data_IF_308680918284
#
_entry.id   IF_308680918284
#
_cell.length_a   1.000
_cell.length_b   1.000
_cell.length_c   1.000
_cell.angle_alpha   90.00
_cell.angle_beta   90.00
_cell.angle_gamma   90.00
#
_symmetry.space_group_name_H-M   'P 1'
#
loop_
_entity.id
_entity.type
_entity.pdbx_description
1 polymer ?
#
# COMPACT_ATOMS: atom_id res chain seq x y z
N UNK A 1 27.84 -5.80 -43.97
CA UNK A 1 26.68 -6.26 -43.30
C UNK A 1 26.50 -5.51 -41.84
N UNK A 2 25.43 -4.64 -42.12
CA UNK A 2 24.94 -3.48 -41.45
C UNK A 2 24.14 -4.66 -40.51
N UNK A 3 24.27 -4.52 -39.08
CA UNK A 3 22.80 -5.35 -38.56
C UNK A 3 22.52 -4.22 -37.34
N UNK A 4 21.28 -3.22 -37.57
CA UNK A 4 21.23 -1.65 -36.92
C UNK A 4 20.41 -2.43 -35.75
N UNK A 5 21.46 -1.01 -35.33
CA UNK A 5 21.03 -0.67 -33.39
C UNK A 5 19.73 -0.18 -33.62
N UNK A 6 18.99 -1.08 -33.40
CA UNK A 6 17.34 -0.99 -33.03
C UNK A 6 17.49 -0.49 -31.09
N UNK A 7 17.82 0.51 -30.85
CA UNK A 7 17.32 1.04 -29.25
C UNK A 7 16.49 2.09 -29.72
N UNK A 8 15.00 1.65 -29.35
CA UNK A 8 13.72 2.79 -29.60
C UNK A 8 13.96 4.03 -28.97
N UNK A 9 13.66 5.22 -29.77
CA UNK A 9 14.38 6.16 -28.84
C UNK A 9 12.83 6.69 -27.81
N UNK A 10 13.57 6.82 -26.41
CA UNK A 10 13.27 6.87 -25.44
C UNK A 10 12.50 8.27 -24.64
N UNK A 11 11.19 8.54 -25.37
CA UNK A 11 10.63 10.02 -25.07
C UNK A 11 10.58 9.63 -23.48
N UNK A 12 11.14 10.16 -22.50
CA UNK A 12 10.72 10.41 -21.05
C UNK A 12 10.37 9.20 -20.26
N UNK A 13 11.67 8.22 -19.92
CA UNK A 13 11.23 6.91 -19.31
C UNK A 13 10.76 7.20 -17.36
N UNK A 14 9.72 6.94 -17.44
CA UNK A 14 9.24 7.22 -15.66
C UNK A 14 10.06 6.04 -15.02
N UNK A 15 10.30 6.23 -14.12
CA UNK A 15 10.65 4.37 -13.57
C UNK A 15 10.64 4.07 -12.51
N UNK A 16 9.97 3.23 -11.29
CA UNK A 16 10.44 3.20 -9.94
C UNK A 16 11.19 2.85 -9.23
N UNK A 17 12.16 3.21 -8.34
CA UNK A 17 13.12 3.88 -7.41
C UNK A 17 12.85 3.06 -6.16
N UNK A 18 11.17 3.27 -5.92
CA UNK A 18 11.38 2.96 -4.22
C UNK A 18 9.91 2.52 -3.89
N UNK A 19 10.05 1.78 -3.08
CA UNK A 19 8.53 1.37 -2.52
C UNK A 19 8.92 1.64 -0.99
N UNK A 20 7.67 1.95 -0.27
CA UNK A 20 7.31 1.51 1.33
C UNK A 20 6.02 0.89 1.43
N UNK A 21 5.84 -0.43 2.02
CA UNK A 21 4.74 -0.80 2.30
C UNK A 21 4.72 -0.74 4.06
N UNK A 22 3.70 -0.47 4.39
CA UNK A 22 3.00 -0.46 5.76
C UNK A 22 1.88 -1.28 6.11
N UNK A 23 2.18 -1.80 7.45
CA UNK A 23 0.87 -2.49 8.19
C UNK A 23 0.10 -3.94 7.49
N UNK A 24 0.96 -4.58 7.02
CA UNK A 24 0.86 -5.71 5.74
C UNK A 24 1.01 -7.37 6.51
N UNK A 25 0.05 -7.62 7.22
CA UNK A 25 0.36 -8.38 7.71
C UNK A 25 1.08 -8.58 9.12
N UNK A 26 2.26 -9.51 9.07
CA UNK A 26 3.52 -9.06 10.08
C UNK A 26 4.73 -7.84 9.66
N UNK A 27 4.28 -7.44 8.45
CA UNK A 27 5.18 -6.66 8.35
C UNK A 27 4.49 -5.17 8.53
N UNK A 28 4.94 -4.40 9.85
CA UNK A 28 4.98 -2.93 10.47
C UNK A 28 5.12 -1.94 9.58
N UNK A 29 6.56 -2.01 9.05
CA UNK A 29 7.29 -0.78 8.02
C UNK A 29 8.16 -1.77 7.25
N UNK A 30 8.12 -1.83 5.63
CA UNK A 30 9.39 -2.12 4.91
C UNK A 30 9.15 -1.07 3.81
N UNK A 31 10.80 -1.24 3.55
CA UNK A 31 11.43 0.07 2.85
C UNK A 31 12.35 -0.73 2.10
N UNK A 32 12.20 -0.56 0.36
CA UNK A 32 12.56 -1.55 -0.43
C UNK A 32 13.33 -0.28 -2.08
N UNK A 33 14.25 -0.41 -2.09
CA UNK A 33 14.80 0.34 -3.55
C UNK A 33 14.67 -1.02 -4.53
N UNK A 34 14.26 -0.35 -5.26
CA UNK A 34 13.97 -1.01 -6.74
C UNK A 34 15.37 -0.93 -7.78
N UNK A 35 15.72 -1.78 -7.94
CA UNK A 35 16.66 -1.66 -9.09
C UNK A 35 15.93 -1.96 -10.73
N UNK A 36 16.61 -0.73 -11.35
CA UNK A 36 15.56 -0.83 -12.70
C UNK A 36 15.69 -1.89 -13.52
N UNK A 37 16.45 -2.50 -13.46
CA UNK A 37 16.45 -4.18 -14.46
C UNK A 37 15.69 -5.74 -13.21
N UNK A 38 16.57 -5.58 -12.34
CA UNK A 38 15.64 -6.56 -11.73
C UNK A 38 16.59 -6.54 -9.77
N UNK A 39 15.32 -6.63 -8.96
CA UNK A 39 15.15 -6.35 -7.04
C UNK A 39 15.20 -8.02 -6.93
N UNK A 40 16.83 -8.47 -6.52
CA UNK A 40 16.32 -9.50 -5.56
C UNK A 40 16.09 -9.82 -4.09
N UNK A 41 15.42 -10.16 -3.72
CA UNK A 41 14.81 -10.24 -2.42
C UNK A 41 15.61 -11.29 -1.15
N UNK A 42 16.56 -11.00 -0.96
CA UNK A 42 17.13 -12.11 -0.21
C UNK A 42 16.99 -11.84 1.70
N UNK A 43 17.05 -13.09 1.98
CA UNK A 43 16.89 -12.87 3.93
C UNK A 43 16.74 -14.10 4.48
N UNK A 44 16.44 -14.45 6.12
CA UNK A 44 16.28 -15.88 6.03
C UNK A 44 14.63 -15.73 6.27
N UNK A 45 14.49 -17.55 6.58
CA UNK A 45 13.21 -17.48 6.48
C UNK A 45 12.34 -17.30 7.74
N UNK A 46 10.86 -17.14 6.80
CA UNK A 46 9.98 -15.93 7.64
C UNK A 46 10.32 -14.32 7.34
N UNK A 47 11.32 -13.78 7.11
CA UNK A 47 11.60 -12.95 7.03
C UNK A 47 10.71 -11.85 6.30
N UNK A 48 9.48 -12.35 5.79
CA UNK A 48 8.64 -11.65 4.99
C UNK A 48 8.99 -11.26 3.53
N UNK A 49 9.75 -11.96 2.71
CA UNK A 49 9.78 -12.02 1.42
C UNK A 49 8.47 -12.25 0.47
N UNK A 50 8.14 -13.45 0.73
CA UNK A 50 7.24 -13.75 0.07
C UNK A 50 5.67 -12.77 0.50
N UNK A 51 5.42 -12.28 1.64
CA UNK A 51 4.60 -11.12 1.95
C UNK A 51 4.81 -10.22 1.09
N UNK A 52 6.09 -9.49 0.85
CA UNK A 52 5.88 -8.31 0.19
C UNK A 52 5.30 -8.24 -1.22
N UNK A 53 6.11 -9.53 -1.49
CA UNK A 53 5.39 -9.99 -3.05
C UNK A 53 4.11 -10.08 -3.35
N UNK A 54 3.12 -10.23 -1.61
CA UNK A 54 1.70 -10.65 -1.94
C UNK A 54 1.64 -9.44 -1.66
N UNK A 55 1.57 -8.63 -0.76
CA UNK A 55 1.47 -6.89 -0.63
C UNK A 55 1.25 -6.04 -2.12
N UNK A 56 2.45 -6.56 -2.91
CA UNK A 56 2.51 -5.80 -4.26
C UNK A 56 1.51 -6.07 -4.97
N UNK A 57 1.22 -7.54 -5.03
CA UNK A 57 -0.04 -8.43 -5.96
C UNK A 57 -1.27 -8.01 -5.54
N UNK A 58 -1.58 -7.32 -3.70
CA UNK A 58 -2.64 -7.09 -3.51
C UNK A 58 -3.05 -5.11 -3.78
N UNK A 59 -1.96 -4.65 -4.21
CA UNK A 59 -2.16 -3.33 -3.94
C UNK A 59 -2.05 -3.07 -6.06
N UNK A 60 -1.40 -3.98 -6.63
CA UNK A 60 -0.97 -3.46 -8.30
C UNK A 60 -1.86 -4.00 -9.08
N UNK A 61 -2.04 -6.05 -8.64
CA UNK A 61 -2.94 -6.47 -9.74
C UNK A 61 -4.04 -6.48 -9.68
N UNK A 62 -4.96 -6.26 -10.59
CA UNK A 62 -6.61 -6.41 -10.70
C UNK A 62 -6.78 -7.56 -10.44
N UNK A 63 -7.65 -7.52 -9.46
CA UNK A 63 -8.80 -9.28 -8.87
C UNK A 63 -7.81 -9.34 -7.39
N UNK A 64 -7.15 -8.85 -6.67
CA UNK A 64 -6.50 -9.51 -5.56
C UNK A 64 -6.91 -8.90 -4.09
N UNK A 65 -8.13 -8.93 -3.99
CA UNK A 65 -8.68 -8.16 -2.95
C UNK A 65 -8.11 -8.76 -1.58
N UNK A 66 -7.84 -7.53 -0.32
CA UNK A 66 -7.36 -7.63 0.98
C UNK A 66 -8.59 -8.49 1.64
N UNK A 67 -8.33 -9.28 2.34
CA UNK A 67 -8.64 -10.13 3.41
C UNK A 67 -8.32 -9.36 4.60
N UNK A 68 -9.39 -9.48 6.13
CA UNK A 68 -8.85 -9.13 7.16
C UNK A 68 -7.79 -9.77 7.49
N UNK A 69 -6.96 -10.68 7.78
CA UNK A 69 -5.82 -10.96 8.03
C UNK A 69 -5.00 -10.65 7.13
N UNK A 70 -5.09 -9.47 6.14
CA UNK A 70 -3.81 -9.03 5.32
C UNK A 70 -3.22 -8.01 6.32
N UNK A 71 -4.40 -7.12 7.14
CA UNK A 71 -4.11 -6.22 7.96
C UNK A 71 -3.35 -6.64 8.87
N UNK A 72 -2.44 -5.45 9.80
CA UNK A 72 -1.66 -6.14 10.56
C UNK A 72 -2.19 -6.34 12.21
N UNK A 73 -1.48 -7.58 12.72
CA UNK A 73 -2.46 -7.67 14.39
C UNK A 73 -2.26 -6.46 14.70
N UNK A 74 -1.47 -5.82 14.92
CA UNK A 74 -0.82 -4.83 15.51
C UNK A 74 -1.82 -3.26 15.43
N UNK A 75 -2.38 -3.20 14.27
CA UNK A 75 -3.47 -2.54 14.40
C UNK A 75 -5.06 -2.85 14.81
N UNK A 76 -5.24 -4.54 14.77
CA UNK A 76 -6.53 -4.89 15.47
C UNK A 76 -7.48 -4.51 16.55
N UNK A 77 -6.75 -4.33 17.41
CA UNK A 77 -6.75 -3.82 18.75
C UNK A 77 -7.50 -2.15 19.03
N UNK A 78 -6.85 -0.94 17.83
CA UNK A 78 -7.32 -0.12 17.44
C UNK A 78 -8.91 -0.09 16.49
N UNK A 79 -9.03 -1.27 15.55
CA UNK A 79 -10.32 -1.85 14.72
C UNK A 79 -11.43 -1.64 15.54
N UNK A 80 -10.88 -2.82 16.66
CA UNK A 80 -11.84 -3.54 17.64
C UNK A 80 -12.35 -1.96 18.69
N UNK A 81 -11.68 -1.04 19.07
CA UNK A 81 -12.15 0.14 19.46
C UNK A 81 -13.33 0.91 18.79
N UNK A 82 -12.75 0.86 17.48
CA UNK A 82 -13.59 1.73 16.51
C UNK A 82 -14.89 0.76 16.40
N UNK A 83 -15.04 -0.63 16.32
CA UNK A 83 -16.27 -1.53 15.74
C UNK A 83 -17.00 -0.90 16.83
N UNK A 84 -16.68 -1.02 18.37
CA UNK A 84 -17.48 -1.19 19.35
C UNK A 84 -17.89 0.16 19.53
N UNK A 85 -17.68 1.37 19.11
CA UNK A 85 -18.41 2.64 19.06
C UNK A 85 -19.08 2.33 18.11
N UNK A 86 -19.07 1.73 17.08
CA UNK A 86 -20.03 1.88 15.78
C UNK A 86 -20.65 0.52 16.67
N UNK A 87 -20.78 -0.67 17.15
CA UNK A 87 -21.81 -1.63 17.66
C UNK A 87 -22.65 -0.71 18.83
N UNK A 88 -22.43 0.01 19.52
CA UNK A 88 -22.74 1.31 20.15
C UNK A 88 -24.10 1.96 20.11
N UNK A 89 -23.36 2.05 18.57
CA UNK A 89 -24.88 3.53 17.99
C UNK A 89 -26.09 2.81 18.11
N UNK A 90 -27.18 3.51 19.09
CA UNK A 90 -28.41 3.24 18.56
C UNK A 90 -29.35 3.47 17.87
N UNK A 91 -28.61 4.60 16.95
CA UNK A 91 -29.56 5.46 15.79
C UNK A 91 -28.92 4.59 14.53
N UNK A 92 -29.15 4.80 13.19
CA UNK A 92 -28.59 4.58 12.16
C UNK A 92 -27.31 5.42 11.81
N UNK A 93 -26.06 4.88 11.58
CA UNK A 93 -25.25 5.89 11.69
C UNK A 93 -24.96 7.12 10.98
N UNK A 94 -25.87 6.42 9.59
CA UNK A 94 -26.34 7.99 8.62
C UNK A 94 -27.30 8.89 8.65
N UNK A 95 -28.28 8.81 10.23
CA UNK A 95 -29.42 9.68 10.69
C UNK A 95 -28.38 10.14 11.83
N UNK A 96 -27.73 9.09 12.18
CA UNK A 96 -27.33 9.51 14.02
C UNK A 96 -26.63 11.34 14.43
N UNK A 97 -27.40 11.62 15.58
CA UNK A 97 -26.61 12.92 15.86
C UNK A 97 -25.18 13.11 15.78
N UNK A 98 -24.12 11.90 15.58
CA UNK A 98 -22.74 12.02 15.89
C UNK A 98 -22.28 13.40 14.30
N UNK A 99 -21.17 14.17 15.12
CA UNK A 99 -20.72 15.34 14.31
C UNK A 99 -19.89 15.06 13.39
N UNK A 100 -20.31 15.51 11.80
CA UNK A 100 -19.33 15.47 10.69
C UNK A 100 -17.89 15.43 11.02
N UNK A 101 -17.22 16.21 12.30
CA UNK A 101 -15.64 16.00 12.97
C UNK A 101 -15.63 14.42 13.16
N UNK A 102 -16.53 14.18 13.83
CA UNK A 102 -16.63 12.38 14.73
C UNK A 102 -16.14 11.40 13.71
N UNK A 103 -17.24 11.63 12.70
CA UNK A 103 -16.64 10.47 11.29
C UNK A 103 -15.52 10.91 10.64
N UNK A 104 -15.20 11.89 10.45
CA UNK A 104 -13.74 12.63 9.50
C UNK A 104 -12.43 11.80 10.96
N UNK A 105 -12.62 11.94 11.93
CA UNK A 105 -11.47 11.41 12.72
C UNK A 105 -11.80 9.77 12.93
N UNK A 106 -12.83 9.23 12.70
CA UNK A 106 -13.23 7.69 12.67
C UNK A 106 -12.76 7.36 11.39
N UNK A 107 -12.99 7.88 10.35
CA UNK A 107 -12.55 7.66 9.12
C UNK A 107 -10.57 7.71 8.96
N UNK A 108 -10.19 8.44 9.75
CA UNK A 108 -9.01 8.93 9.82
C UNK A 108 -8.34 8.00 10.59
N UNK A 109 -8.87 7.37 11.62
CA UNK A 109 -8.56 6.42 12.47
C UNK A 109 -8.76 4.44 11.54
N UNK A 110 -9.40 4.20 11.22
CA UNK A 110 -9.50 3.42 10.01
C UNK A 110 -8.90 3.12 9.13
N UNK A 111 -8.57 4.44 8.12
CA UNK A 111 -7.53 4.71 7.70
C UNK A 111 -5.88 4.61 7.58
N UNK A 112 -5.72 4.47 9.10
CA UNK A 112 -4.32 4.62 9.51
C UNK A 112 -4.16 3.17 9.91
N UNK A 113 -4.84 2.47 9.99
CA UNK A 113 -4.75 1.09 10.55
C UNK A 113 -4.99 0.25 8.90
N UNK A 114 -5.24 0.60 7.86
CA UNK A 114 -5.38 -0.30 6.71
C UNK A 114 -3.89 -0.45 6.38
N UNK A 115 -3.35 -1.29 5.67
CA UNK A 115 -2.09 -1.39 4.73
C UNK A 115 -2.09 -0.47 3.54
N UNK A 116 -1.06 0.63 3.54
CA UNK A 116 -0.35 1.01 2.70
C UNK A 116 0.53 0.55 2.14
N UNK A 117 0.35 1.17 0.36
CA UNK A 117 1.81 1.19 -0.34
C UNK A 117 1.80 2.69 -1.06
N UNK A 118 3.03 3.20 -0.78
CA UNK A 118 3.62 4.37 -1.55
C UNK A 118 4.72 4.36 -2.45
N UNK A 119 4.95 4.89 -3.26
CA UNK A 119 5.54 4.38 -4.68
C UNK A 119 6.77 5.48 -4.62
N UNK A 120 7.56 5.72 -5.13
CA UNK A 120 8.61 6.91 -5.68
C UNK A 120 8.85 6.34 -6.86
N UNK A 121 8.65 7.21 -7.97
CA UNK A 121 9.21 7.35 -9.19
C UNK A 121 10.40 8.23 -9.47
N UNK A 122 11.04 7.92 -10.38
CA UNK A 122 12.26 8.80 -10.85
C UNK A 122 11.46 9.21 -12.10
N UNK A 123 11.25 10.65 -12.61
CA UNK A 123 10.93 10.81 -13.96
C UNK A 123 12.00 12.46 -14.08
N UNK A 124 12.20 12.52 -15.45
CA UNK A 124 12.82 13.27 -16.13
C UNK A 124 12.23 15.19 -16.39
N UNK A 125 12.64 15.88 -16.29
CA UNK A 125 11.60 17.37 -16.32
C UNK A 125 11.74 17.38 -17.76
N UNK A 126 10.35 17.98 -17.97
CA UNK A 126 9.37 18.35 -19.15
C UNK A 126 8.84 17.22 -19.10
N UNK A 127 8.65 16.13 -18.66
CA UNK A 127 7.39 14.91 -18.62
C UNK A 127 6.07 15.27 -17.88
N UNK A 128 5.74 16.10 -17.15
CA UNK A 128 4.30 16.63 -16.62
C UNK A 128 3.63 17.64 -17.93
N UNK A 129 3.96 18.07 -18.85
CA UNK A 129 3.04 18.61 -19.87
C UNK A 129 2.20 17.90 -20.62
#
# INVERSE_FOLDING_TARGET
>A
MSAADATTSLTGQISLRFVELRQFRRLGKVQLEVDPKTTILVGANNSGKTSILAALRHFLADGSPFGAFDISVSQWPKLRELGRAWDALEEDPSTSGASEDEWVEQLGTLLSAMPTLDLWFDAKAGMFH
#
